data_IF_104614064910
#
_entry.id   IF_104614064910
#
_cell.length_a   1.000
_cell.length_b   1.000
_cell.length_c   1.000
_cell.angle_alpha   90.00
_cell.angle_beta   90.00
_cell.angle_gamma   90.00
#
_symmetry.space_group_name_H-M   'P 1'
#
loop_
_entity.id
_entity.type
_entity.pdbx_description
1 polymer ?
#
# COMPACT_ATOMS: atom_id res chain seq x y z
N UNK A 1 45.84 -24.66 -11.39
CA UNK A 1 46.80 -24.47 -10.49
C UNK A 1 45.31 -23.93 -8.87
N UNK A 2 45.09 -24.93 -7.88
CA UNK A 2 44.43 -25.42 -6.96
C UNK A 2 44.86 -23.82 -5.75
N UNK A 3 44.48 -23.05 -6.13
CA UNK A 3 44.66 -21.45 -4.62
C UNK A 3 44.47 -22.44 -3.43
N UNK A 4 44.96 -22.98 -2.65
CA UNK A 4 44.81 -23.59 -1.84
C UNK A 4 44.24 -21.66 -0.84
N UNK A 5 43.37 -21.81 -0.07
CA UNK A 5 42.84 -20.63 0.74
C UNK A 5 43.90 -20.94 1.90
N UNK A 6 44.74 -19.54 2.68
CA UNK A 6 45.44 -20.01 4.52
C UNK A 6 43.98 -20.00 4.71
N UNK A 7 44.44 -20.39 6.40
CA UNK A 7 43.90 -20.81 7.18
C UNK A 7 42.86 -19.28 8.11
N UNK A 8 43.61 -18.20 8.09
CA UNK A 8 43.58 -16.96 7.90
C UNK A 8 42.28 -16.46 7.46
N UNK A 9 42.60 -16.49 6.11
CA UNK A 9 40.98 -16.42 4.66
C UNK A 9 40.26 -16.98 5.16
N UNK A 10 39.98 -18.30 5.60
CA UNK A 10 39.17 -19.59 6.06
C UNK A 10 38.15 -18.36 6.81
N UNK A 11 38.99 -18.68 7.64
CA UNK A 11 38.83 -17.76 9.39
C UNK A 11 37.60 -16.51 9.13
N UNK A 12 38.88 -15.14 8.52
CA UNK A 12 37.81 -14.30 7.66
C UNK A 12 36.78 -14.32 7.82
N UNK A 13 36.77 -15.37 6.21
CA UNK A 13 35.65 -15.46 5.36
C UNK A 13 33.82 -16.22 6.18
N UNK A 14 34.24 -16.98 7.42
CA UNK A 14 33.56 -17.28 8.32
C UNK A 14 33.38 -16.30 8.99
N UNK A 15 33.59 -15.84 9.84
CA UNK A 15 33.59 -14.29 10.62
C UNK A 15 32.42 -13.07 10.37
N UNK A 16 32.82 -12.85 8.33
CA UNK A 16 32.08 -12.16 8.04
C UNK A 16 31.10 -12.19 7.41
N UNK A 17 30.67 -13.57 6.86
CA UNK A 17 29.45 -14.34 6.38
C UNK A 17 28.89 -14.18 7.63
N UNK A 18 29.52 -14.71 8.88
CA UNK A 18 28.64 -15.02 10.38
C UNK A 18 27.88 -13.24 10.87
N UNK A 19 28.76 -12.62 10.82
CA UNK A 19 28.72 -11.19 10.82
C UNK A 19 27.30 -10.37 10.19
N UNK A 20 27.48 -10.81 8.34
CA UNK A 20 26.92 -10.13 7.28
C UNK A 20 25.48 -10.92 8.00
N UNK A 21 24.75 -12.47 7.97
CA UNK A 21 24.02 -13.32 7.94
C UNK A 21 23.52 -12.81 9.31
N UNK A 22 24.09 -12.47 10.59
CA UNK A 22 23.97 -12.06 11.75
C UNK A 22 23.00 -10.70 11.63
N UNK A 23 23.35 -9.96 10.73
CA UNK A 23 22.84 -8.32 10.92
C UNK A 23 21.75 -8.41 10.04
N UNK A 24 21.75 -9.22 8.74
CA UNK A 24 20.78 -9.08 8.24
C UNK A 24 19.05 -9.71 8.44
N UNK A 25 19.41 -10.66 9.65
CA UNK A 25 18.70 -11.26 10.30
C UNK A 25 18.26 -10.35 11.45
N UNK A 26 18.94 -9.79 12.03
CA UNK A 26 18.39 -8.24 13.20
C UNK A 26 17.84 -7.63 12.21
N UNK A 27 18.28 -7.13 11.44
CA UNK A 27 17.09 -5.94 10.52
C UNK A 27 16.34 -6.77 9.62
N UNK A 28 15.93 -7.72 9.74
CA UNK A 28 14.85 -8.22 9.19
C UNK A 28 14.06 -8.69 9.93
N UNK A 29 14.19 -8.98 11.37
CA UNK A 29 13.26 -9.48 12.32
C UNK A 29 13.47 -8.15 13.44
N UNK A 30 13.29 -6.76 13.34
CA UNK A 30 13.53 -5.84 14.00
C UNK A 30 12.24 -5.41 14.60
N UNK A 31 11.44 -5.58 15.65
CA UNK A 31 9.91 -5.78 16.03
C UNK A 31 9.55 -4.36 15.13
N UNK A 32 10.32 -3.27 15.26
CA UNK A 32 9.84 -1.62 14.52
C UNK A 32 9.26 -2.02 13.08
N UNK A 33 10.07 -2.74 12.46
CA UNK A 33 9.34 -3.32 11.01
C UNK A 33 8.12 -3.98 11.05
N UNK A 34 7.84 -4.83 11.84
CA UNK A 34 6.87 -5.88 11.99
C UNK A 34 5.68 -4.78 12.28
N UNK A 35 5.89 -3.95 13.33
CA UNK A 35 4.27 -3.55 14.09
C UNK A 35 4.54 -1.97 13.03
N UNK A 36 5.28 -1.47 12.08
CA UNK A 36 4.78 -0.80 10.75
C UNK A 36 4.28 -1.68 9.73
N UNK A 37 4.76 -2.53 9.29
CA UNK A 37 4.50 -3.43 8.37
C UNK A 37 2.66 -4.06 8.78
N UNK A 38 1.97 -4.13 9.90
CA UNK A 38 0.80 -4.32 11.09
C UNK A 38 0.14 -2.78 10.83
N UNK A 39 0.52 -1.87 11.05
CA UNK A 39 -0.15 -0.60 10.97
C UNK A 39 -0.42 -0.69 9.44
N UNK A 40 0.81 -0.09 8.21
CA UNK A 40 0.51 -0.02 6.88
C UNK A 40 -0.76 -1.38 6.52
N UNK A 41 -0.49 -2.53 6.76
CA UNK A 41 -1.43 -3.58 6.86
C UNK A 41 -2.96 -3.14 7.18
N UNK A 42 -3.18 -2.68 8.24
CA UNK A 42 -4.61 -1.59 8.97
C UNK A 42 -5.00 -0.61 8.36
N UNK A 43 -4.37 0.28 7.72
CA UNK A 43 -4.47 1.42 7.20
C UNK A 43 -4.63 0.95 5.77
N UNK A 44 -4.62 0.14 5.05
CA UNK A 44 -4.77 -0.21 3.83
C UNK A 44 -6.32 -0.80 3.21
N UNK A 45 -6.72 -1.84 4.84
CA UNK A 45 -7.84 -2.18 4.98
C UNK A 45 -8.73 -1.27 5.42
N UNK A 46 -8.51 -0.41 6.57
CA UNK A 46 -9.67 0.40 6.56
C UNK A 46 -9.67 1.39 5.61
N UNK A 47 -8.60 1.72 4.62
CA UNK A 47 -9.09 2.77 3.75
C UNK A 47 -9.76 2.26 2.46
N UNK A 48 -9.67 0.54 2.01
CA UNK A 48 -10.46 0.43 0.99
C UNK A 48 -12.06 -0.07 1.58
N UNK A 49 -12.24 -0.29 2.85
CA UNK A 49 -13.51 0.15 3.68
C UNK A 49 -14.23 1.11 3.19
N UNK A 50 -13.47 2.05 3.81
CA UNK A 50 -13.64 3.88 3.64
C UNK A 50 -14.00 4.24 2.10
N UNK A 51 -13.43 3.57 1.05
CA UNK A 51 -13.49 3.97 -0.01
C UNK A 51 -14.66 3.57 -0.55
N UNK A 52 -15.07 1.93 -0.37
CA UNK A 52 -16.36 0.81 -0.82
C UNK A 52 -17.27 1.67 0.06
N UNK A 53 -17.72 2.18 1.07
CA UNK A 53 -18.66 2.34 1.94
C UNK A 53 -19.20 4.07 1.45
N UNK A 54 -18.17 4.84 1.63
CA UNK A 54 -17.68 6.30 0.72
C UNK A 54 -18.44 6.07 -0.36
N UNK A 55 -18.32 5.72 -1.26
CA UNK A 55 -18.52 6.28 -2.96
C UNK A 55 -19.55 5.15 -2.74
N UNK A 56 -20.34 4.06 -1.93
CA UNK A 56 -21.28 3.17 -2.06
C UNK A 56 -20.85 1.77 -3.04
N UNK A 57 -19.74 1.93 -3.28
CA UNK A 57 -19.49 0.67 -4.31
C UNK A 57 -20.10 -0.43 -4.45
N UNK A 58 -20.35 -1.35 -5.73
CA UNK A 58 -21.22 -2.63 -5.92
C UNK A 58 -20.25 -3.66 -5.41
N UNK A 59 -21.11 -4.40 -5.00
CA UNK A 59 -20.32 -5.90 -4.38
C UNK A 59 -19.26 -6.06 -5.31
N UNK A 60 -19.26 -6.19 -6.68
CA UNK A 60 -18.87 -6.23 -7.81
C UNK A 60 -17.50 -5.68 -8.12
N UNK A 61 -17.35 -4.50 -7.07
CA UNK A 61 -15.98 -3.33 -7.42
C UNK A 61 -14.91 -4.23 -7.00
N UNK A 62 -13.92 -4.11 -7.78
CA UNK A 62 -11.92 -4.65 -7.14
C UNK A 62 -12.00 -3.51 -7.36
N UNK A 63 -11.05 -4.07 -6.32
CA UNK A 63 -9.71 -2.81 -5.63
C UNK A 63 -8.30 -3.60 -6.19
N UNK A 64 -7.39 -2.52 -6.54
CA UNK A 64 -6.02 -2.59 -6.81
C UNK A 64 -5.45 -1.92 -5.48
N UNK A 65 -4.50 -2.23 -4.24
CA UNK A 65 -4.14 -1.07 -3.24
C UNK A 65 -2.86 -1.76 -3.06
N UNK A 66 -2.17 -1.33 -2.13
CA UNK A 66 -0.53 -1.64 -2.08
C UNK A 66 -0.34 -2.69 -1.43
N UNK A 67 -1.74 -3.62 -0.80
CA UNK A 67 -1.35 -4.75 -0.42
C UNK A 67 -1.52 -6.28 -1.11
N UNK A 68 -2.42 -6.01 -2.36
CA UNK A 68 -2.62 -6.35 -3.75
C UNK A 68 -2.31 -6.07 -4.99
N UNK A 69 -1.19 -5.54 -5.33
CA UNK A 69 -0.39 -5.00 -6.17
C UNK A 69 -1.21 -5.99 -7.91
N UNK A 70 -1.51 -5.16 -8.37
CA UNK A 70 -1.16 -5.30 -10.05
C UNK A 70 -0.25 -4.63 -10.86
N UNK A 71 0.43 -5.12 -11.53
CA UNK A 71 1.95 -4.10 -12.21
C UNK A 71 1.18 -4.13 -13.76
N UNK A 72 0.46 -4.83 -13.81
CA UNK A 72 -0.33 -4.46 -15.66
C UNK A 72 -1.23 -3.16 -15.70
N UNK A 73 -2.13 -3.15 -14.04
CA UNK A 73 -2.87 -1.56 -13.88
C UNK A 73 -2.13 -0.85 -13.97
N UNK A 74 -1.17 -0.75 -12.80
CA UNK A 74 -0.53 0.05 -12.41
C UNK A 74 -0.01 0.62 -10.97
N UNK A 75 0.99 1.34 -10.55
CA UNK A 75 1.42 1.34 -9.07
C UNK A 75 0.60 1.59 -8.57
N UNK A 76 0.53 0.85 -6.70
CA UNK A 76 -0.20 1.61 -5.90
C UNK A 76 0.90 2.32 -4.84
N UNK A 77 0.47 2.72 -4.37
CA UNK A 77 1.32 3.74 -2.61
C UNK A 77 0.77 3.73 -1.63
N UNK A 78 1.33 3.60 -0.24
CA UNK A 78 0.84 3.92 0.74
C UNK A 78 1.99 4.92 1.19
N UNK A 79 1.74 5.58 1.77
CA UNK A 79 2.92 6.91 2.34
C UNK A 79 2.45 7.69 3.62
N UNK A 80 3.26 6.99 4.62
CA UNK A 80 2.85 8.24 5.81
C UNK A 80 3.17 9.38 5.59
N UNK A 81 2.09 11.07 5.67
CA UNK A 81 2.45 12.03 5.68
C UNK A 81 2.45 12.80 7.45
N UNK A 82 3.65 12.74 8.28
CA UNK A 82 3.42 13.31 9.40
C UNK A 82 2.25 12.86 10.63
N UNK A 83 1.70 11.80 10.18
CA UNK A 83 0.77 11.88 10.84
C UNK A 83 -0.29 11.23 10.33
N UNK A 84 -0.41 11.42 9.55
CA UNK A 84 -1.21 11.40 8.26
C UNK A 84 -0.80 10.21 7.59
N UNK A 85 -2.28 9.69 6.72
CA UNK A 85 -1.94 8.37 5.64
C UNK A 85 -2.47 8.77 4.44
N UNK A 86 -1.34 8.55 3.29
CA UNK A 86 -1.90 8.29 1.60
C UNK A 86 -2.04 7.33 1.16
N UNK A 87 -3.07 6.77 0.53
CA UNK A 87 -3.09 5.38 -0.05
C UNK A 87 -3.70 5.71 -1.51
N UNK A 88 -3.40 5.12 -2.28
CA UNK A 88 -3.07 5.36 -3.86
C UNK A 88 -3.68 4.08 -4.24
N UNK A 89 -4.66 3.92 -5.20
CA UNK A 89 -5.07 2.59 -5.90
C UNK A 89 -5.87 2.65 -7.14
N UNK A 90 -6.25 1.27 -7.99
CA UNK A 90 -7.27 1.71 -9.24
C UNK A 90 -8.03 0.87 -8.41
N UNK A 91 -9.42 1.19 -9.36
CA UNK A 91 -10.74 0.40 -9.30
C UNK A 91 -11.30 0.21 -10.50
N UNK A 92 -12.41 -0.52 -10.22
CA UNK A 92 -13.64 -1.03 -11.63
C UNK A 92 -14.47 -1.68 -10.95
N UNK A 93 -15.85 -0.83 -11.48
CA UNK A 93 -17.02 -1.77 -10.49
C UNK A 93 -17.47 -2.81 -10.76
N UNK A 94 -17.05 -3.36 -12.46
CA UNK A 94 -17.12 -4.71 -12.61
C UNK A 94 -15.94 -5.37 -13.58
N UNK A 95 -15.40 -6.06 -13.62
CA UNK A 95 -14.78 -7.26 -14.95
C UNK A 95 -14.71 -6.19 -16.13
N UNK A 96 -15.82 -5.47 -16.93
CA UNK A 96 -15.61 -4.77 -18.24
C UNK A 96 -15.65 -3.52 -18.45
N UNK A 97 -15.43 -2.94 -17.20
CA UNK A 97 -14.79 -1.47 -17.11
C UNK A 97 -13.78 -1.22 -16.89
N UNK A 98 -12.85 -0.20 -17.26
CA UNK A 98 -11.58 0.54 -17.09
C UNK A 98 -11.15 0.85 -15.89
N UNK A 99 -10.04 0.12 -15.69
CA UNK A 99 -9.26 0.59 -14.21
C UNK A 99 -8.99 1.88 -14.27
N UNK A 100 -9.66 2.57 -13.14
CA UNK A 100 -9.55 4.10 -12.75
C UNK A 100 -9.31 4.10 -11.20
N UNK A 101 -7.82 5.33 -11.74
CA UNK A 101 -7.11 5.46 -10.21
C UNK A 101 -8.23 6.12 -8.99
N UNK A 102 -7.44 6.26 -7.89
CA UNK A 102 -8.13 6.58 -6.58
C UNK A 102 -6.80 7.18 -6.06
N UNK A 103 -7.10 8.11 -5.00
CA UNK A 103 -6.38 8.19 -3.97
C UNK A 103 -7.06 9.05 -2.93
N UNK A 104 -6.93 8.29 -1.19
CA UNK A 104 -7.59 8.66 -0.34
C UNK A 104 -6.35 9.15 0.69
N UNK A 105 -6.68 10.52 1.47
CA UNK A 105 -5.88 10.81 2.52
C UNK A 105 -6.76 10.51 4.07
N UNK A 106 -6.28 10.29 4.55
CA UNK A 106 -6.80 9.57 5.93
C UNK A 106 -5.58 10.47 7.02
N UNK A 107 -6.58 10.94 8.08
CA UNK A 107 -5.98 11.96 9.36
C UNK A 107 -5.14 10.46 10.38
N UNK A 108 -4.66 10.79 11.03
CA UNK A 108 -3.92 9.76 12.29
C UNK A 108 -4.75 9.24 12.76
N UNK A 109 -6.26 9.13 12.64
CA UNK A 109 -7.15 8.48 13.71
C UNK A 109 -8.03 7.25 12.26
N UNK A 110 -7.04 7.60 11.00
CA UNK A 110 -8.04 7.12 9.90
C UNK A 110 -8.99 7.68 9.80
N UNK A 111 -9.58 8.31 9.65
CA UNK A 111 -10.82 9.44 9.01
C UNK A 111 -10.55 9.93 7.94
N UNK A 112 -11.63 9.86 7.65
CA UNK A 112 -11.10 10.12 5.62
C UNK A 112 -11.05 12.40 5.66
N UNK A 113 -9.97 12.41 5.02
CA UNK A 113 -9.79 13.55 5.06
C UNK A 113 -10.35 14.65 3.34
N UNK A 114 -9.59 13.37 2.33
CA UNK A 114 -10.48 13.64 0.95
C UNK A 114 -10.12 12.16 0.08
N UNK A 115 -11.41 12.23 -0.33
CA UNK A 115 -11.14 11.02 -1.95
C UNK A 115 -11.31 11.37 -3.42
N UNK A 116 -10.14 11.46 -3.80
CA UNK A 116 -10.14 11.59 -4.88
C UNK A 116 -10.37 10.42 -5.76
N UNK A 117 -11.25 10.43 -6.81
CA UNK A 117 -11.35 9.12 -7.55
C UNK A 117 -11.86 9.77 -9.25
N UNK A 118 -11.38 8.68 -9.76
CA UNK A 118 -10.87 9.08 -11.75
C UNK A 118 -12.76 8.30 -11.86
N UNK A 119 -13.77 9.18 -12.60
CA UNK A 119 -14.57 8.62 -13.19
C UNK A 119 -15.61 9.57 -13.95
N UNK A 120 -17.23 9.33 -14.22
CA UNK A 120 -18.00 9.85 -14.73
C UNK A 120 -18.81 10.17 -13.56
N UNK A 121 -19.17 11.73 -13.66
CA UNK A 121 -19.92 11.79 -12.49
C UNK A 121 -21.25 11.39 -12.24
N UNK A 122 -21.97 10.86 -13.48
CA UNK A 122 -23.73 10.02 -13.60
C UNK A 122 -23.45 8.58 -13.02
N UNK A 123 -21.85 8.14 -12.40
CA UNK A 123 -21.53 7.02 -12.15
C UNK A 123 -22.04 6.85 -10.73
N UNK A 124 -21.78 8.02 -9.95
CA UNK A 124 -22.52 7.96 -8.08
C UNK A 124 -23.75 8.60 -8.12
N UNK A 125 -23.87 7.78 -6.78
CA UNK A 125 -25.22 8.76 -6.11
C UNK A 125 -25.19 9.87 -5.99
N UNK A 126 -26.15 10.88 -5.94
CA UNK A 126 -26.00 12.23 -5.66
C UNK A 126 -25.84 12.34 -4.22
N UNK A 127 -26.31 11.15 -3.00
CA UNK A 127 -25.61 11.46 -1.85
C UNK A 127 -24.15 11.43 -1.54
N UNK A 128 -23.34 11.07 -3.06
CA UNK A 128 -21.63 10.63 -2.77
C UNK A 128 -21.05 12.18 -3.40
N UNK A 129 -21.98 12.63 -4.26
CA UNK A 129 -21.47 13.90 -5.01
C UNK A 129 -21.65 15.08 -3.83
N UNK A 130 -22.89 14.88 -3.03
CA UNK A 130 -22.94 16.09 -2.13
C UNK A 130 -21.75 16.04 -1.01
N UNK A 131 -21.02 14.61 -0.96
CA UNK A 131 -19.69 14.87 0.19
C UNK A 131 -18.85 15.75 -0.54
N UNK A 132 -18.41 17.08 0.62
CA UNK A 132 -17.30 17.79 0.38
C UNK A 132 -15.82 16.89 0.36
N UNK A 133 -16.20 16.18 0.94
CA UNK A 133 -14.47 15.15 1.04
C UNK A 133 -14.44 13.82 -0.10
N UNK A 134 -15.51 14.13 -1.08
CA UNK A 134 -15.15 13.13 -1.83
C UNK A 134 -14.91 14.38 -3.61
N UNK A 135 -14.02 13.65 -4.25
CA UNK A 135 -13.70 14.59 -5.73
C UNK A 135 -13.72 13.45 -6.90
N UNK A 136 -14.77 13.49 -7.53
CA UNK A 136 -14.71 13.08 -8.95
C UNK A 136 -14.30 14.01 -10.01
N UNK A 137 -12.88 13.26 -10.15
CA UNK A 137 -11.82 13.81 -11.21
C UNK A 137 -12.41 12.69 -12.91
N UNK A 138 -12.55 13.60 -14.26
CA UNK A 138 -12.96 13.16 -15.13
C UNK A 138 -11.92 12.50 -16.13
#
# INVERSE_FOLDING_TARGET
MNKKYTLGQIIFALTVGFLAATSVYFSSTSPDITIQRESEEAVIKQSEKLFMTTLQMPNTTQIIHPLNPDRDVGKSYIYPLDGDWQISGFYRRNQNEEWRAWLINLDNSLKLIDLRVQGLISEFDEDVLKKENVIILP
#
